data_IF_046865440736
#
_entry.id   IF_046865440736
#
_cell.length_a   1.000
_cell.length_b   1.000
_cell.length_c   1.000
_cell.angle_alpha   90.00
_cell.angle_beta   90.00
_cell.angle_gamma   90.00
#
_symmetry.space_group_name_H-M   'P 1'
#
loop_
_entity.id
_entity.type
_entity.pdbx_description
1 polymer ?
#
# COMPACT_ATOMS: atom_id res chain seq x y z
N UNK A 1 18.67 35.72 -19.79
CA UNK A 1 17.60 36.02 -18.99
C UNK A 1 16.46 36.30 -19.51
N UNK A 2 16.05 37.26 -21.02
CA UNK A 2 14.99 37.48 -20.88
C UNK A 2 13.87 36.03 -21.57
N UNK A 3 14.71 35.41 -22.48
CA UNK A 3 13.83 34.46 -23.32
C UNK A 3 13.34 33.49 -22.67
N UNK A 4 13.94 32.81 -21.07
CA UNK A 4 13.50 31.98 -19.94
C UNK A 4 11.94 32.57 -19.49
N UNK A 5 11.91 33.66 -19.73
CA UNK A 5 10.82 34.75 -18.52
C UNK A 5 9.74 34.34 -19.66
N UNK A 6 9.80 34.92 -21.16
CA UNK A 6 9.14 35.09 -22.27
C UNK A 6 8.18 33.63 -22.33
N UNK A 7 9.05 32.25 -22.75
CA UNK A 7 8.63 31.43 -22.91
C UNK A 7 7.85 30.83 -21.51
N UNK A 8 8.25 31.07 -20.23
CA UNK A 8 7.39 30.90 -18.87
C UNK A 8 5.93 31.51 -18.95
N UNK A 9 6.18 32.41 -18.97
CA UNK A 9 5.02 33.55 -19.40
C UNK A 9 4.02 33.32 -20.30
N UNK A 10 4.26 32.64 -21.57
CA UNK A 10 3.73 32.20 -22.73
C UNK A 10 3.03 30.76 -22.71
N UNK A 11 3.87 30.17 -21.80
CA UNK A 11 3.13 28.84 -21.14
C UNK A 11 2.13 28.75 -20.47
N UNK A 12 2.45 30.04 -19.07
CA UNK A 12 1.49 30.17 -18.29
C UNK A 12 0.07 30.56 -18.97
N UNK A 13 -0.30 31.54 -19.96
CA UNK A 13 -0.95 32.12 -20.88
C UNK A 13 -1.54 30.25 -21.17
N UNK A 14 -1.00 29.78 -22.15
CA UNK A 14 -1.25 28.76 -22.69
C UNK A 14 -1.65 27.63 -21.79
N UNK A 15 -1.37 27.61 -20.39
CA UNK A 15 -1.96 26.63 -19.75
C UNK A 15 -3.56 27.15 -18.72
N UNK A 16 -3.31 28.57 -19.14
CA UNK A 16 -4.74 28.85 -18.44
C UNK A 16 -5.82 28.61 -19.38
N UNK A 17 -5.91 29.16 -20.72
CA UNK A 17 -6.95 28.87 -21.73
C UNK A 17 -7.24 27.08 -21.66
N UNK A 18 -6.64 26.44 -21.01
CA UNK A 18 -7.04 24.87 -20.68
C UNK A 18 -7.58 24.65 -19.09
N UNK A 19 -7.76 25.93 -18.22
CA UNK A 19 -7.76 25.76 -17.04
C UNK A 19 -6.77 25.03 -16.47
N UNK A 20 -5.65 24.73 -16.28
CA UNK A 20 -4.49 24.27 -15.58
C UNK A 20 -3.95 24.96 -14.97
N UNK A 21 -3.79 25.08 -13.94
CA UNK A 21 -2.98 26.18 -12.80
C UNK A 21 -1.59 26.05 -12.81
N UNK A 22 -0.59 27.08 -13.15
CA UNK A 22 0.27 26.40 -12.95
C UNK A 22 1.28 27.63 -11.62
N UNK A 23 1.76 26.63 -10.45
CA UNK A 23 2.63 26.78 -9.39
C UNK A 23 3.91 26.51 -9.38
N UNK A 24 4.56 27.44 -8.43
CA UNK A 24 5.87 27.10 -8.03
C UNK A 24 6.19 26.57 -6.85
N UNK A 25 7.00 25.62 -7.07
CA UNK A 25 7.72 24.78 -5.69
C UNK A 25 9.27 25.00 -5.54
N UNK A 26 9.92 24.40 -4.27
CA UNK A 26 11.39 24.46 -4.01
C UNK A 26 11.74 23.24 -4.87
N UNK A 27 11.21 22.31 -5.27
CA UNK A 27 11.39 21.77 -6.44
C UNK A 27 11.43 21.71 -7.56
N UNK A 28 10.74 22.52 -8.22
CA UNK A 28 10.37 23.09 -9.41
C UNK A 28 9.35 23.71 -9.71
N UNK A 29 8.79 23.57 -10.80
CA UNK A 29 7.26 24.40 -11.09
C UNK A 29 6.24 23.26 -11.58
N UNK A 30 4.97 23.20 -11.48
CA UNK A 30 3.79 22.33 -11.04
C UNK A 30 2.54 23.09 -11.84
N UNK A 31 1.87 22.05 -12.61
CA UNK A 31 0.80 22.29 -13.39
C UNK A 31 -0.24 21.58 -12.55
N UNK A 32 -1.51 22.22 -12.07
CA UNK A 32 -2.17 21.24 -11.70
C UNK A 32 -3.74 21.32 -12.08
N UNK A 33 -4.47 20.37 -11.98
CA UNK A 33 -5.82 20.48 -11.80
C UNK A 33 -6.06 20.02 -10.93
N UNK A 34 -6.73 20.60 -9.97
CA UNK A 34 -7.11 20.03 -8.38
C UNK A 34 -7.93 18.81 -8.71
N UNK A 35 -7.33 17.35 -7.89
CA UNK A 35 -6.24 16.98 -7.21
C UNK A 35 -5.09 16.85 -7.81
N UNK A 36 -5.07 16.41 -8.93
CA UNK A 36 -4.27 15.92 -9.63
C UNK A 36 -3.08 16.85 -10.05
N UNK A 37 -1.48 16.74 -9.92
CA UNK A 37 -0.31 17.77 -10.40
C UNK A 37 0.49 17.06 -10.91
N UNK A 38 1.56 17.97 -11.96
CA UNK A 38 2.37 17.70 -12.96
C UNK A 38 3.59 17.99 -12.55
N UNK A 39 4.97 17.88 -12.06
CA UNK A 39 5.94 17.97 -12.10
C UNK A 39 6.38 18.56 -13.22
N UNK A 40 6.98 19.76 -13.70
CA UNK A 40 7.72 20.23 -14.62
C UNK A 40 9.18 20.53 -14.19
N UNK A 41 10.19 20.59 -15.17
CA UNK A 41 11.40 20.44 -15.30
C UNK A 41 12.09 21.60 -16.53
N UNK A 42 12.92 22.60 -16.24
CA UNK A 42 13.38 23.06 -17.21
C UNK A 42 14.79 23.47 -17.22
N UNK A 43 15.80 22.46 -18.29
CA UNK A 43 16.94 22.51 -18.38
C UNK A 43 17.54 23.59 -19.79
N UNK A 44 18.75 24.12 -19.27
CA UNK A 44 19.44 24.70 -20.39
C UNK A 44 20.66 23.61 -20.84
N UNK A 45 21.03 23.65 -22.31
CA UNK A 45 22.22 22.59 -22.48
C UNK A 45 23.13 23.09 -22.63
N UNK A 46 24.50 22.74 -21.42
CA UNK A 46 25.45 22.69 -21.38
C UNK A 46 26.37 22.24 -22.58
N UNK A 47 27.61 23.58 -23.23
CA UNK A 47 28.72 22.64 -24.54
C UNK A 47 29.78 22.44 -23.47
N UNK A 48 30.43 21.35 -23.43
CA UNK A 48 31.38 21.03 -22.64
C UNK A 48 32.75 21.18 -23.73
N UNK A 49 33.10 22.39 -23.62
CA UNK A 49 34.76 22.32 -24.16
C UNK A 49 35.82 22.44 -23.82
N UNK A 50 37.14 21.34 -24.26
CA UNK A 50 38.19 21.31 -23.61
C UNK A 50 38.65 22.74 -22.70
N UNK A 51 39.44 22.87 -21.85
CA UNK A 51 39.62 24.31 -21.19
C UNK A 51 40.68 24.68 -22.08
N UNK A 52 40.84 26.01 -22.13
CA UNK A 52 42.53 26.71 -23.30
C UNK A 52 43.01 27.21 -21.93
N UNK A 53 43.59 26.97 -21.56
CA UNK A 53 44.82 27.57 -20.35
C UNK A 53 45.33 28.77 -19.50
N UNK A 54 44.71 29.92 -19.20
CA UNK A 54 45.05 30.98 -19.57
C UNK A 54 46.34 31.27 -19.46
N UNK A 55 47.00 32.35 -19.34
CA UNK A 55 48.18 32.69 -19.31
C UNK A 55 48.88 32.82 -17.77
N UNK A 56 47.76 33.32 -16.96
CA UNK A 56 47.88 32.87 -15.48
C UNK A 56 48.12 31.88 -14.66
N UNK A 57 47.12 31.13 -15.34
CA UNK A 57 47.08 29.34 -15.09
C UNK A 57 48.58 28.46 -15.28
N UNK A 58 48.49 28.80 -16.33
CA UNK A 58 49.97 28.42 -17.33
C UNK A 58 51.27 29.06 -16.25
N UNK A 59 51.50 29.81 -16.16
CA UNK A 59 52.20 30.74 -14.82
C UNK A 59 52.66 29.98 -13.48
N UNK A 60 51.53 29.67 -13.05
CA UNK A 60 51.21 29.05 -11.86
C UNK A 60 51.28 27.25 -11.78
N UNK A 61 51.05 26.75 -13.41
CA UNK A 61 51.43 25.37 -13.19
C UNK A 61 53.22 25.17 -13.73
N UNK A 62 53.74 25.88 -14.23
CA UNK A 62 55.06 26.29 -14.47
C UNK A 62 55.85 26.83 -13.54
N UNK A 63 55.59 27.92 -12.60
CA UNK A 63 55.97 27.39 -10.92
C UNK A 63 56.07 26.61 -9.98
N UNK A 64 54.83 25.63 -9.93
CA UNK A 64 54.89 24.32 -9.03
C UNK A 64 55.73 23.59 -9.66
N UNK A 65 55.71 23.19 -11.37
CA UNK A 65 56.77 22.26 -11.86
C UNK A 65 58.25 22.50 -11.32
N UNK A 66 58.16 24.10 -11.49
CA UNK A 66 59.91 24.50 -10.86
C UNK A 66 60.47 23.90 -9.26
N UNK A 67 59.08 24.57 -8.59
CA UNK A 67 59.51 23.75 -7.10
C UNK A 67 59.21 22.59 -7.09
N UNK A 68 58.04 21.88 -7.75
CA UNK A 68 58.58 20.35 -7.91
C UNK A 68 59.34 19.61 -8.03
N UNK A 69 60.68 20.59 -9.34
CA UNK A 69 61.35 19.73 -9.33
C UNK A 69 62.97 20.04 -8.82
N UNK A 70 62.54 21.04 -7.61
CA UNK A 70 63.87 21.58 -6.67
C UNK A 70 63.05 20.54 -5.62
N UNK A 71 61.85 20.55 -5.47
CA UNK A 71 61.80 19.19 -4.05
C UNK A 71 62.41 17.69 -4.70
N UNK A 72 61.94 17.35 -5.58
CA UNK A 72 62.55 16.02 -5.95
C UNK A 72 63.87 15.83 -5.99
N UNK A 73 64.79 16.90 -6.33
CA UNK A 73 66.19 17.24 -6.45
C UNK A 73 66.84 16.55 -4.96
N UNK A 74 66.11 17.40 -3.83
CA UNK A 74 66.06 17.22 -2.58
C UNK A 74 65.13 15.97 -1.62
N UNK A 75 64.77 15.18 -2.73
CA UNK A 75 64.12 14.23 -1.86
C UNK A 75 63.21 14.29 -0.88
N UNK A 76 62.32 15.45 -1.31
CA UNK A 76 60.86 15.87 -0.64
C UNK A 76 60.17 15.91 -2.08
N UNK A 77 58.94 15.38 -1.44
CA UNK A 77 57.92 15.03 -2.61
C UNK A 77 56.53 16.18 -1.75
N UNK A 78 56.40 16.41 -3.11
CA UNK A 78 55.47 18.07 -3.52
C UNK A 78 54.10 16.95 -3.97
N UNK A 79 53.14 17.42 -3.43
CA UNK A 79 51.74 16.93 -3.70
C UNK A 79 51.35 17.24 -5.23
N UNK A 80 50.63 16.58 -5.87
CA UNK A 80 49.88 16.80 -7.13
C UNK A 80 48.87 17.77 -7.11
N UNK A 81 48.67 18.67 -7.41
CA UNK A 81 48.09 19.92 -8.11
C UNK A 81 47.02 19.92 -9.53
N UNK A 82 45.99 20.29 -9.25
CA UNK A 82 45.25 20.49 -10.70
C UNK A 82 45.14 22.18 -10.93
N UNK A 83 45.61 22.58 -11.90
CA UNK A 83 46.19 24.01 -12.24
C UNK A 83 44.72 24.69 -13.00
N UNK A 84 43.62 23.71 -13.37
CA UNK A 84 43.01 24.25 -14.50
C UNK A 84 41.81 23.02 -14.60
N UNK A 85 40.69 23.26 -14.76
CA UNK A 85 40.02 22.61 -15.17
C UNK A 85 40.06 21.78 -16.87
N UNK A 86 39.57 20.65 -16.51
CA UNK A 86 39.88 19.69 -17.89
C UNK A 86 38.96 20.66 -19.13
N UNK A 87 37.91 21.20 -18.29
CA UNK A 87 36.65 21.29 -19.13
C UNK A 87 35.83 22.89 -19.14
N UNK A 88 35.85 23.77 -20.19
CA UNK A 88 35.03 24.59 -19.49
C UNK A 88 33.32 24.17 -20.08
N UNK A 89 32.40 24.97 -19.40
CA UNK A 89 30.92 24.76 -19.74
C UNK A 89 30.31 25.91 -20.38
N UNK A 90 30.15 26.08 -21.53
CA UNK A 90 29.35 27.27 -22.59
C UNK A 90 28.01 26.69 -22.30
N UNK A 91 27.22 27.72 -21.63
CA UNK A 91 25.54 27.82 -21.90
C UNK A 91 25.36 28.29 -22.73
N UNK A 92 24.99 27.38 -23.98
CA UNK A 92 24.38 27.53 -25.59
C UNK A 92 22.93 28.41 -25.20
N UNK A 93 22.25 28.58 -24.45
CA UNK A 93 21.34 28.94 -24.48
C UNK A 93 19.47 28.60 -25.17
N UNK A 94 20.13 27.22 -25.73
CA UNK A 94 19.21 26.62 -25.57
C UNK A 94 18.21 25.72 -24.28
N UNK A 95 17.47 25.42 -24.68
CA UNK A 95 16.22 25.13 -23.52
C UNK A 95 15.71 23.51 -23.58
N UNK A 96 15.50 23.23 -22.75
CA UNK A 96 14.89 21.79 -22.75
C UNK A 96 13.69 21.93 -21.81
N UNK A 97 12.45 21.02 -21.85
CA UNK A 97 11.31 21.41 -20.90
C UNK A 97 10.99 19.63 -20.78
N UNK A 98 10.63 19.17 -19.55
CA UNK A 98 10.29 17.63 -19.15
C UNK A 98 9.46 17.69 -18.20
N UNK A 99 8.37 17.10 -18.77
CA UNK A 99 7.72 16.44 -17.35
C UNK A 99 8.08 14.75 -16.37
N UNK A 100 8.02 15.02 -15.32
CA UNK A 100 8.79 13.95 -14.25
C UNK A 100 7.75 13.06 -14.52
N UNK A 101 6.73 13.10 -14.42
CA UNK A 101 5.66 12.37 -14.36
C UNK A 101 5.18 11.41 -15.13
N UNK A 102 4.69 9.79 -15.19
CA UNK A 102 4.39 8.62 -15.89
C UNK A 102 3.16 8.92 -16.55
N UNK A 103 3.34 8.93 -17.84
CA UNK A 103 1.54 8.55 -18.20
C UNK A 103 1.94 7.66 -19.72
N UNK A 104 1.39 6.69 -19.86
CA UNK A 104 1.66 5.96 -21.00
C UNK A 104 1.44 6.40 -22.39
N UNK A 105 2.23 6.61 -23.30
CA UNK A 105 1.30 6.69 -24.70
C UNK A 105 1.70 8.43 -25.00
N UNK A 106 2.19 9.27 -23.87
CA UNK A 106 2.81 10.68 -23.30
C UNK A 106 3.45 10.87 -24.04
N UNK A 107 4.06 12.48 -24.56
CA UNK A 107 5.52 13.27 -24.78
C UNK A 107 5.84 13.19 -23.22
N UNK A 108 7.32 13.58 -22.95
CA UNK A 108 7.40 13.82 -21.91
C UNK A 108 8.58 14.52 -22.29
N UNK A 109 9.10 14.69 -22.78
CA UNK A 109 10.43 15.93 -23.74
C UNK A 109 10.31 16.74 -24.66
N UNK A 110 10.27 18.41 -24.81
CA UNK A 110 10.44 18.92 -25.72
C UNK A 110 11.78 19.86 -25.64
N UNK A 111 12.55 19.97 -26.78
CA UNK A 111 14.09 20.87 -26.81
C UNK A 111 14.02 21.59 -28.00
N UNK A 112 14.91 22.84 -27.74
CA UNK A 112 15.13 23.77 -28.66
C UNK A 112 15.75 22.68 -29.73
N UNK A 113 15.52 22.76 -30.97
CA UNK A 113 16.35 22.03 -32.12
C UNK A 113 16.48 22.77 -32.96
N UNK A 114 17.14 22.64 -34.00
CA UNK A 114 17.80 23.40 -35.44
C UNK A 114 16.72 24.25 -36.24
N UNK A 115 15.16 23.64 -36.04
CA UNK A 115 14.03 24.11 -37.14
C UNK A 115 12.90 24.12 -36.27
N UNK A 116 12.90 24.36 -34.56
CA UNK A 116 12.07 24.31 -33.60
C UNK A 116 12.72 24.74 -32.32
N UNK A 117 12.04 25.75 -32.01
CA UNK A 117 11.80 26.14 -30.36
C UNK A 117 11.01 26.00 -29.55
N UNK A 118 11.26 26.27 -28.24
CA UNK A 118 10.56 25.74 -27.29
C UNK A 118 9.03 26.49 -27.15
N UNK A 119 8.94 28.06 -27.88
CA UNK A 119 8.84 29.10 -27.84
C UNK A 119 7.33 28.61 -29.03
N UNK A 120 7.78 27.98 -30.12
CA UNK A 120 6.62 27.54 -31.13
C UNK A 120 6.20 26.21 -30.57
N UNK A 121 6.17 25.61 -29.61
CA UNK A 121 5.90 24.29 -29.12
C UNK A 121 4.98 24.57 -28.03
N UNK A 122 4.64 25.56 -27.72
CA UNK A 122 3.72 25.89 -26.26
C UNK A 122 2.05 24.96 -26.65
N UNK A 123 1.41 25.12 -27.69
CA UNK A 123 0.64 24.59 -27.77
C UNK A 123 0.59 23.16 -27.40
N UNK A 124 1.78 22.67 -28.03
CA UNK A 124 1.85 20.49 -27.99
C UNK A 124 2.55 20.37 -26.49
N UNK A 125 3.03 21.78 -26.08
CA UNK A 125 3.26 21.26 -24.18
C UNK A 125 2.41 21.27 -23.83
N UNK A 126 1.53 22.30 -23.71
CA UNK A 126 0.49 22.28 -22.96
C UNK A 126 -0.56 21.17 -23.26
N UNK A 127 -0.80 20.80 -24.16
CA UNK A 127 -1.80 19.81 -24.70
C UNK A 127 -1.11 18.17 -24.01
N UNK A 128 -0.04 18.18 -24.38
CA UNK A 128 0.73 17.24 -23.14
C UNK A 128 0.51 16.94 -21.88
N UNK A 129 1.39 18.65 -21.27
CA UNK A 129 0.63 18.20 -19.53
C UNK A 129 -0.89 18.04 -19.34
N UNK A 130 -1.91 18.54 -20.31
CA UNK A 130 -3.36 18.22 -19.98
C UNK A 130 -3.58 16.79 -20.42
N UNK A 131 -2.69 16.37 -20.95
CA UNK A 131 -2.94 14.64 -21.18
C UNK A 131 -2.18 13.87 -20.12
N UNK A 132 -1.04 14.82 -19.50
CA UNK A 132 -0.83 13.89 -18.01
C UNK A 132 -1.44 13.64 -16.68
N UNK A 133 -2.06 14.90 -16.90
CA UNK A 133 -3.02 15.65 -15.94
C UNK A 133 -4.69 14.31 -16.15
N UNK A 134 -4.74 14.47 -16.75
CA UNK A 134 -6.24 13.31 -17.67
C UNK A 134 -5.87 11.96 -17.38
N UNK A 135 -4.41 11.20 -17.07
CA UNK A 135 -3.78 9.81 -17.33
C UNK A 135 -4.08 9.74 -15.51
N UNK A 136 -3.86 10.69 -15.11
CA UNK A 136 -3.21 10.98 -13.54
C UNK A 136 -4.98 10.84 -12.87
N UNK A 137 -5.60 11.60 -12.91
CA UNK A 137 -7.26 11.35 -13.12
C UNK A 137 -7.83 9.91 -13.01
N UNK A 138 -7.46 9.63 -14.50
CA UNK A 138 -8.18 7.74 -14.43
C UNK A 138 -7.24 7.23 -13.80
N UNK A 139 -6.21 7.05 -13.37
CA UNK A 139 -5.60 6.00 -12.57
C UNK A 139 -5.97 6.58 -11.28
N UNK A 140 -6.00 7.48 -10.50
CA UNK A 140 -6.51 7.89 -9.34
C UNK A 140 -8.33 6.85 -9.41
N UNK A 141 -9.20 7.69 -10.17
CA UNK A 141 -10.28 7.15 -10.46
C UNK A 141 -10.58 5.23 -10.26
N UNK A 142 -9.89 5.01 -11.10
CA UNK A 142 -9.34 3.30 -11.19
C UNK A 142 -8.87 2.71 -9.58
N UNK A 143 -8.01 3.31 -9.17
CA UNK A 143 -7.27 2.94 -7.58
C UNK A 143 -8.66 3.40 -6.73
N UNK A 144 -9.31 3.98 -6.51
CA UNK A 144 -10.49 4.14 -5.80
C UNK A 144 -11.32 3.45 -5.94
N UNK A 145 -11.97 2.88 -7.08
CA UNK A 145 -12.78 1.85 -7.74
C UNK A 145 -12.20 0.45 -7.27
N UNK A 146 -11.30 -0.21 -7.44
CA UNK A 146 -10.49 -0.66 -7.18
C UNK A 146 -10.35 -1.02 -5.54
N UNK A 147 -10.07 0.18 -4.70
CA UNK A 147 -10.13 0.39 -3.27
C UNK A 147 -11.60 -0.18 -2.92
N UNK A 148 -12.45 0.43 -3.51
CA UNK A 148 -13.73 0.24 -2.67
C UNK A 148 -14.17 -1.24 -2.94
N UNK A 149 -13.91 -1.65 -4.15
CA UNK A 149 -14.09 -3.19 -4.70
C UNK A 149 -14.16 -4.18 -3.37
N UNK A 150 -12.51 -3.85 -3.37
CA UNK A 150 -11.33 -4.46 -2.44
C UNK A 150 -11.94 -4.66 -0.83
N UNK A 151 -12.61 -3.45 -0.29
CA UNK A 151 -13.12 -3.64 1.53
C UNK A 151 -14.34 -4.05 0.90
N UNK A 152 -15.44 -3.97 -0.31
CA UNK A 152 -16.49 -4.45 0.20
C UNK A 152 -16.09 -6.53 -0.53
N UNK A 153 -15.45 -6.65 -0.47
CA UNK A 153 -14.75 -8.17 -0.70
C UNK A 153 -14.29 -8.66 0.31
N UNK A 154 -13.51 -7.71 1.02
CA UNK A 154 -12.65 -8.14 1.94
C UNK A 154 -13.88 -8.31 3.41
N UNK A 155 -14.57 -7.69 3.34
CA UNK A 155 -16.05 -7.23 4.38
C UNK A 155 -16.71 -8.52 3.79
N UNK A 156 -17.50 -8.86 2.98
CA UNK A 156 -17.89 -10.52 3.08
C UNK A 156 -17.32 -11.10 3.07
N UNK A 157 -16.11 -11.00 2.81
CA UNK A 157 -15.47 -12.41 3.46
C UNK A 157 -15.22 -12.72 4.87
N UNK A 158 -15.10 -11.73 5.91
CA UNK A 158 -15.23 -11.30 7.06
C UNK A 158 -16.68 -11.69 7.48
N UNK A 159 -17.50 -11.53 6.88
CA UNK A 159 -19.11 -11.85 7.34
C UNK A 159 -19.05 -13.57 7.08
N UNK A 160 -18.62 -13.87 6.44
CA UNK A 160 -18.71 -15.53 5.91
C UNK A 160 -17.78 -16.03 6.64
N UNK A 161 -16.44 -15.82 7.28
CA UNK A 161 -16.24 -16.48 8.18
C UNK A 161 -16.87 -16.31 9.52
N UNK A 162 -17.38 -15.27 9.91
CA UNK A 162 -18.27 -15.48 10.92
C UNK A 162 -19.16 -16.38 11.18
N UNK A 163 -20.01 -16.30 9.88
CA UNK A 163 -20.92 -17.45 9.96
C UNK A 163 -20.29 -18.84 10.08
N UNK A 164 -19.57 -19.36 9.04
CA UNK A 164 -18.73 -20.64 9.62
C UNK A 164 -18.62 -20.42 10.96
N UNK A 165 -17.77 -20.01 11.45
CA UNK A 165 -17.27 -20.12 12.62
C UNK A 165 -18.51 -20.38 13.62
N UNK A 166 -19.92 -19.50 13.89
CA UNK A 166 -21.09 -19.38 14.23
C UNK A 166 -21.48 -20.84 13.60
N UNK A 167 -21.28 -21.78 12.56
CA UNK A 167 -21.89 -22.46 11.97
C UNK A 167 -21.33 -23.91 13.04
N UNK A 168 -19.90 -23.71 12.77
CA UNK A 168 -18.94 -24.59 13.40
C UNK A 168 -19.57 -24.67 15.49
N UNK A 169 -19.66 -23.54 15.94
CA UNK A 169 -20.28 -23.38 17.18
C UNK A 169 -21.39 -23.90 17.53
N UNK A 170 -22.44 -24.18 16.20
CA UNK A 170 -23.49 -24.58 16.30
C UNK A 170 -23.71 -25.94 16.98
N UNK A 171 -23.15 -26.66 15.63
CA UNK A 171 -23.12 -28.01 15.18
C UNK A 171 -22.25 -28.54 17.17
N UNK A 172 -21.35 -27.85 17.58
CA UNK A 172 -20.19 -28.16 18.64
C UNK A 172 -21.33 -28.65 19.75
N UNK A 173 -22.32 -27.02 20.02
CA UNK A 173 -23.29 -27.09 20.81
C UNK A 173 -23.91 -28.06 21.03
N UNK A 174 -24.64 -28.50 19.82
CA UNK A 174 -25.75 -29.06 19.77
C UNK A 174 -24.81 -31.18 19.85
N UNK A 175 -23.71 -30.97 19.41
CA UNK A 175 -22.92 -32.15 20.00
C UNK A 175 -22.80 -32.44 21.34
N UNK A 176 -22.11 -31.71 22.08
CA UNK A 176 -22.23 -31.44 23.44
C UNK A 176 -23.79 -32.11 23.81
N UNK A 177 -24.47 -31.13 23.55
CA UNK A 177 -26.13 -31.78 24.09
C UNK A 177 -26.42 -32.96 23.74
N UNK A 178 -26.04 -33.62 22.62
CA UNK A 178 -26.44 -35.17 22.72
C UNK A 178 -25.68 -35.55 23.18
N UNK A 179 -24.26 -35.49 23.51
CA UNK A 179 -23.63 -36.30 24.51
C UNK A 179 -23.85 -36.21 26.15
N UNK A 180 -24.39 -35.49 26.64
CA UNK A 180 -24.86 -35.09 27.92
C UNK A 180 -26.54 -35.64 27.73
N UNK A 181 -27.08 -35.78 27.11
CA UNK A 181 -28.46 -36.54 27.12
C UNK A 181 -28.11 -38.18 26.78
N UNK A 182 -26.69 -38.69 25.89
CA UNK A 182 -26.28 -40.15 26.07
C UNK A 182 -26.27 -40.32 28.00
N UNK A 183 -24.97 -39.72 28.06
CA UNK A 183 -24.60 -39.73 29.63
C UNK A 183 -25.34 -40.03 30.57
N UNK A 184 -27.14 -38.82 30.25
CA UNK A 184 -28.01 -39.61 31.47
C UNK A 184 -29.00 -40.47 31.10
N UNK A 185 -28.90 -40.92 29.78
CA UNK A 185 -29.69 -42.05 29.40
C UNK A 185 -28.78 -43.33 30.18
N UNK A 186 -27.86 -43.30 29.81
CA UNK A 186 -26.55 -44.43 30.30
C UNK A 186 -26.64 -44.65 31.96
N UNK A 187 -26.58 -43.39 32.21
CA UNK A 187 -26.65 -43.49 33.88
C UNK A 187 -28.09 -43.96 34.71
N UNK A 188 -29.26 -43.09 33.94
CA UNK A 188 -30.29 -43.90 34.46
C UNK A 188 -31.04 -44.92 33.99
N UNK A 189 -29.98 -45.82 32.79
CA UNK A 189 -30.20 -47.12 32.40
C UNK A 189 -29.70 -47.79 33.98
N UNK A 190 -28.44 -47.60 33.96
CA UNK A 190 -27.29 -48.20 35.03
C UNK A 190 -27.91 -48.08 36.61
N UNK A 191 -29.12 -46.79 37.00
CA UNK A 191 -28.91 -46.60 38.15
C UNK A 191 -30.84 -48.16 38.44
N UNK A 192 -31.44 -47.68 37.42
CA UNK A 192 -32.33 -48.73 37.31
C UNK A 192 -32.04 -50.09 37.56
N UNK A 193 -31.39 -50.63 36.80
CA UNK A 193 -30.48 -52.08 36.76
C UNK A 193 -29.94 -51.76 38.11
N UNK A 194 -29.10 -51.35 38.67
CA UNK A 194 -28.75 -51.49 39.79
C UNK A 194 -29.88 -51.45 41.32
N UNK A 195 -31.06 -51.19 41.23
CA UNK A 195 -32.09 -50.94 41.52
C UNK A 195 -32.63 -52.14 42.07
N UNK A 196 -32.73 -53.26 40.76
CA UNK A 196 -33.23 -54.59 40.97
C UNK A 196 -32.44 -55.79 42.07
N UNK A 197 -30.67 -55.07 41.88
CA UNK A 197 -29.98 -56.10 42.69
C UNK A 197 -29.82 -55.77 44.07
N UNK A 198 -30.67 -54.51 44.54
CA UNK A 198 -30.81 -54.20 46.02
C UNK A 198 -30.54 -54.82 47.03
N UNK A 199 -30.90 -55.95 47.30
CA UNK A 199 -30.68 -57.11 48.23
C UNK A 199 -29.46 -57.50 48.55
N UNK A 200 -28.72 -57.78 47.99
CA UNK A 200 -26.85 -58.30 47.82
C UNK A 200 -25.77 -57.49 47.26
N UNK A 201 -25.74 -56.28 47.58
CA UNK A 201 -25.05 -55.32 46.79
C UNK A 201 -23.76 -54.92 48.34
N UNK A 202 -22.70 -54.82 47.68
CA UNK A 202 -21.52 -54.08 48.20
C UNK A 202 -21.87 -53.08 48.82
N UNK A 203 -20.97 -52.67 49.44
CA UNK A 203 -20.64 -51.30 50.40
C UNK A 203 -20.54 -49.86 49.49
N UNK A 204 -19.35 -50.75 48.38
CA UNK A 204 -18.49 -49.73 47.49
C UNK A 204 -19.32 -49.34 46.21
N UNK A 205 -19.90 -50.77 46.08
CA UNK A 205 -21.23 -50.20 44.33
C UNK A 205 -22.37 -49.41 45.12
N UNK A 206 -23.02 -49.25 46.39
CA UNK A 206 -24.17 -48.35 47.20
C UNK A 206 -23.85 -47.39 46.41
N UNK A 207 -21.95 -46.82 46.97
CA UNK A 207 -21.61 -45.67 47.18
C UNK A 207 -21.39 -44.74 45.30
N UNK A 208 -21.28 -46.16 44.51
CA UNK A 208 -21.23 -45.95 42.87
C UNK A 208 -21.78 -45.44 42.68
N UNK A 209 -23.24 -45.86 43.07
CA UNK A 209 -24.70 -45.55 42.48
C UNK A 209 -25.29 -44.55 43.12
N UNK A 210 -24.79 -43.59 44.31
CA UNK A 210 -25.45 -42.58 45.33
C UNK A 210 -24.25 -41.37 44.18
N UNK A 211 -23.23 -42.10 43.66
CA UNK A 211 -22.56 -40.90 42.99
C UNK A 211 -22.71 -40.86 41.15
N UNK A 212 -23.38 -41.75 40.96
CA UNK A 212 -23.94 -41.73 39.53
C UNK A 212 -25.50 -41.17 39.79
N UNK A 213 -26.29 -40.90 40.70
CA UNK A 213 -27.66 -40.33 41.00
C UNK A 213 -27.45 -38.93 40.85
N UNK A 214 -26.30 -38.37 42.26
CA UNK A 214 -25.65 -37.29 42.06
C UNK A 214 -25.24 -36.68 40.60
N UNK A 215 -24.38 -37.59 39.84
CA UNK A 215 -23.69 -36.90 38.40
C UNK A 215 -24.85 -36.48 37.21
N UNK A 216 -25.86 -37.70 37.61
CA UNK A 216 -27.45 -37.44 36.72
C UNK A 216 -27.99 -36.01 37.11
N UNK A 217 -28.35 -35.72 38.38
CA UNK A 217 -29.04 -34.40 38.50
C UNK A 217 -27.74 -33.18 38.22
N UNK A 218 -26.92 -33.23 38.35
CA UNK A 218 -25.81 -32.29 37.61
C UNK A 218 -25.89 -32.10 36.25
N UNK A 219 -25.77 -33.36 35.29
CA UNK A 219 -26.02 -33.51 34.09
C UNK A 219 -27.76 -32.88 33.45
N UNK A 220 -28.75 -32.98 34.28
CA UNK A 220 -30.12 -32.94 34.24
C UNK A 220 -30.38 -31.39 34.48
N UNK A 221 -29.19 -30.94 34.98
CA UNK A 221 -29.45 -29.44 36.12
C UNK A 221 -28.93 -28.64 34.70
N UNK A 222 -27.69 -28.96 33.91
CA UNK A 222 -27.11 -28.13 32.46
C UNK A 222 -28.00 -28.64 31.32
N UNK A 223 -28.91 -29.58 31.25
CA UNK A 223 -29.92 -29.09 30.18
C UNK A 223 -31.26 -28.88 30.52
N UNK A 224 -31.36 -28.16 31.47
CA UNK A 224 -32.74 -27.50 31.59
C UNK A 224 -32.79 -26.40 30.61
N UNK A 225 -33.80 -26.47 30.33
CA UNK A 225 -34.50 -25.38 28.62
C UNK A 225 -34.13 -23.68 28.92
N UNK A 226 -34.03 -23.89 30.39
CA UNK A 226 -33.46 -22.17 30.88
C UNK A 226 -32.27 -22.17 30.85
N UNK A 227 -31.30 -22.95 31.12
CA UNK A 227 -30.07 -22.79 31.09
C UNK A 227 -28.96 -23.26 29.78
N UNK A 228 -30.15 -23.90 28.87
CA UNK A 228 -29.67 -23.69 27.46
C UNK A 228 -29.97 -22.67 26.87
N UNK A 229 -31.46 -22.07 27.37
CA UNK A 229 -31.73 -20.70 26.51
C UNK A 229 -30.86 -19.57 26.72
N UNK A 230 -30.14 -20.12 27.95
CA UNK A 230 -29.17 -18.84 28.44
C UNK A 230 -28.22 -19.28 27.77
N UNK A 231 -27.06 -20.05 27.93
CA UNK A 231 -25.96 -20.66 26.46
C UNK A 231 -26.53 -20.35 25.40
N UNK A 232 -27.22 -20.70 24.60
CA UNK A 232 -27.64 -20.28 23.17
C UNK A 232 -27.88 -18.07 23.32
N UNK A 233 -28.45 -17.63 24.30
CA UNK A 233 -27.80 -16.19 23.86
C UNK A 233 -26.70 -15.67 24.05
N UNK A 234 -25.64 -16.09 25.39
CA UNK A 234 -24.79 -15.90 25.61
C UNK A 234 -23.38 -16.20 25.00
N UNK A 235 -23.63 -17.07 23.53
CA UNK A 235 -22.63 -17.91 22.83
C UNK A 235 -23.27 -17.10 21.47
N UNK A 236 -24.48 -16.42 21.69
CA UNK A 236 -24.73 -16.00 19.97
C UNK A 236 -25.24 -17.03 19.13
N UNK A 237 -25.87 -17.79 19.08
CA UNK A 237 -25.69 -19.06 18.48
C UNK A 237 -26.59 -19.01 17.05
N UNK A 238 -28.06 -18.56 18.06
CA UNK A 238 -29.44 -18.35 16.98
C UNK A 238 -30.04 -17.11 17.02
N UNK A 239 -29.39 -15.87 16.93
CA UNK A 239 -29.61 -14.29 16.52
C UNK A 239 -30.75 -14.22 15.96
N UNK A 240 -32.05 -13.49 16.19
CA UNK A 240 -33.28 -13.00 15.24
C UNK A 240 -32.82 -11.31 15.72
N UNK A 241 -32.95 -10.85 14.96
CA UNK A 241 -32.22 -10.28 13.22
C UNK A 241 -30.77 -11.04 13.01
N UNK A 242 -30.35 -11.94 12.00
CA UNK A 242 -29.30 -12.29 12.05
C UNK A 242 -28.33 -11.32 11.40
N UNK A 243 -27.46 -10.74 12.74
CA UNK A 243 -25.94 -9.74 11.94
C UNK A 243 -25.07 -9.90 11.15
N UNK A 244 -25.22 -11.50 10.81
CA UNK A 244 -24.00 -11.76 9.55
C UNK A 244 -24.88 -12.23 8.29
N UNK A 245 -25.50 -11.79 8.03
CA UNK A 245 -26.33 -11.61 7.01
C UNK A 245 -25.75 -11.01 5.71
N UNK A 246 -25.68 -11.83 4.30
CA UNK A 246 -25.14 -11.30 3.56
C UNK A 246 -25.95 -10.93 2.60
N UNK A 247 -26.49 -9.95 1.90
CA UNK A 247 -27.73 -10.30 1.10
C UNK A 247 -27.20 -10.80 -0.51
N UNK A 248 -25.99 -10.21 -0.48
CA UNK A 248 -25.57 -10.67 -1.77
C UNK A 248 -24.88 -12.41 -1.56
N UNK A 249 -25.25 -13.15 -0.83
CA UNK A 249 -24.95 -14.51 -0.14
C UNK A 249 -23.50 -15.16 0.07
N UNK A 250 -23.27 -15.42 -0.15
CA UNK A 250 -21.44 -16.76 0.18
C UNK A 250 -20.33 -15.49 -0.92
N UNK A 251 -19.46 -15.11 -0.48
CA UNK A 251 -18.33 -14.52 -1.47
C UNK A 251 -17.51 -15.81 -2.52
N UNK A 252 -17.00 -16.02 -3.30
CA UNK A 252 -16.56 -16.99 -4.42
C UNK A 252 -15.11 -16.93 -3.44
N UNK A 253 -14.65 -18.15 -3.70
CA UNK A 253 -13.34 -18.30 -3.07
C UNK A 253 -12.40 -17.49 -3.70
N UNK A 254 -11.20 -17.00 -2.34
CA UNK A 254 -9.91 -16.45 -3.45
C UNK A 254 -9.36 -17.29 -4.92
N UNK A 255 -9.27 -16.66 -5.46
CA UNK A 255 -8.58 -17.76 -7.02
C UNK A 255 -7.36 -17.58 -6.60
N UNK A 256 -6.05 -17.34 -5.70
CA UNK A 256 -5.23 -17.32 -5.25
C UNK A 256 -5.06 -17.58 -3.20
N UNK A 257 -4.56 -18.93 -3.25
CA UNK A 257 -4.55 -19.33 -1.36
C UNK A 257 -3.61 -18.20 -0.91
N UNK A 258 -2.93 -17.84 -1.50
CA UNK A 258 -1.75 -17.01 -1.12
C UNK A 258 -2.13 -15.57 -0.85
N UNK A 259 -3.07 -14.85 -1.65
CA UNK A 259 -3.14 -13.77 -1.29
C UNK A 259 -4.22 -13.17 0.03
N UNK A 260 -3.36 -12.88 1.04
CA UNK A 260 -3.99 -11.96 1.94
C UNK A 260 -3.86 -10.51 1.87
#
# INVERSE_FOLDING_TARGET
>A
MSRLISILHHLALALDQREIKLSHSEKGIRTEISPDDVRLEIGEERRREEHIPTLAEQKRHDEHERRREIARRRGQWLSYERFWPEHDYIYSGKLSLEIQNWADGARKRWKDGKHQSLESMLDPIADGILFHLAFEKARREEREAEERRRKHMAHRRELHKKRQDREANRLGFLRQLAEYQKEAADLRSTITKAAEFLPQVSSEYLRMIEWAKQRLAHIEAKNQLDVLTSNLREQNLFPDPDDLHDPEGDPAPPKNPWSY
#
